data_IF_502059692575
#
_entry.id   IF_502059692575
#
_cell.length_a   1.000
_cell.length_b   1.000
_cell.length_c   1.000
_cell.angle_alpha   90.00
_cell.angle_beta   90.00
_cell.angle_gamma   90.00
#
_symmetry.space_group_name_H-M   'P 1'
#
loop_
_entity.id
_entity.type
_entity.pdbx_description
1 polymer ?
#
# COMPACT_ATOMS: atom_id res chain seq x y z
N UNK A 1 -16.74 13.46 55.18
CA UNK A 1 -16.82 15.07 55.38
C UNK A 1 -15.48 14.92 55.45
N UNK A 2 -14.47 15.39 54.60
CA UNK A 2 -13.80 16.46 53.54
C UNK A 2 -13.06 16.72 55.04
N UNK A 3 -11.47 17.15 54.60
CA UNK A 3 -11.03 17.75 53.37
C UNK A 3 -9.66 17.89 52.93
N UNK A 4 -9.58 18.24 51.63
CA UNK A 4 -8.21 18.86 50.88
C UNK A 4 -8.10 20.37 51.28
N UNK A 5 -7.10 20.78 51.60
CA UNK A 5 -6.13 21.22 50.52
C UNK A 5 -4.43 21.81 50.68
N UNK A 6 -3.96 21.79 50.12
CA UNK A 6 -2.84 22.93 49.55
C UNK A 6 -1.95 23.11 48.28
N UNK A 7 -2.42 23.71 47.37
CA UNK A 7 -1.89 24.51 46.36
C UNK A 7 -0.53 24.81 46.40
N UNK A 8 0.18 25.25 45.33
CA UNK A 8 1.59 25.19 44.68
C UNK A 8 2.41 24.93 44.39
N UNK A 9 3.15 24.20 43.26
CA UNK A 9 3.03 24.93 42.70
C UNK A 9 3.39 24.95 41.01
N UNK A 10 2.57 26.26 40.05
CA UNK A 10 3.07 26.30 39.10
C UNK A 10 4.35 25.95 38.13
N UNK A 11 4.81 25.23 38.05
CA UNK A 11 6.41 25.50 36.58
C UNK A 11 5.71 25.34 35.24
N UNK A 12 5.51 26.22 34.63
CA UNK A 12 5.45 25.63 33.07
C UNK A 12 7.15 25.77 32.77
N UNK A 13 7.27 24.31 32.07
CA UNK A 13 8.12 24.52 30.57
C UNK A 13 8.06 23.72 30.14
N UNK A 14 7.37 24.01 28.34
CA UNK A 14 8.22 23.61 27.10
C UNK A 14 9.09 22.90 26.91
N UNK A 15 9.66 21.65 26.35
CA UNK A 15 10.61 21.49 25.67
C UNK A 15 10.65 20.22 24.96
N UNK A 16 10.47 20.25 23.87
CA UNK A 16 10.09 19.43 22.98
C UNK A 16 11.24 18.22 22.34
N UNK A 17 10.82 16.94 22.35
CA UNK A 17 12.07 16.25 22.16
C UNK A 17 12.00 15.89 20.47
N UNK A 18 12.96 16.24 19.69
CA UNK A 18 13.39 16.56 18.80
C UNK A 18 13.23 14.67 17.80
N UNK A 19 12.53 15.11 16.71
CA UNK A 19 12.57 13.99 15.81
C UNK A 19 13.70 14.18 15.10
N UNK A 20 14.95 13.61 15.22
CA UNK A 20 16.16 12.85 14.49
C UNK A 20 15.58 12.41 13.07
N UNK A 21 15.37 13.48 12.05
CA UNK A 21 15.05 13.11 10.95
C UNK A 21 16.38 12.67 10.14
N UNK A 22 16.52 11.67 9.41
CA UNK A 22 16.89 10.91 8.58
C UNK A 22 17.48 11.79 7.68
N UNK A 23 18.69 11.82 7.35
CA UNK A 23 19.87 11.92 6.42
C UNK A 23 19.86 12.61 5.16
N UNK A 24 20.58 13.60 4.96
CA UNK A 24 20.81 14.31 3.47
C UNK A 24 20.22 13.85 2.16
N UNK A 25 19.69 15.07 1.31
CA UNK A 25 20.29 14.72 -0.01
C UNK A 25 20.14 16.74 0.02
N UNK A 26 21.53 16.85 -0.08
CA UNK A 26 21.93 18.51 -0.11
C UNK A 26 22.21 18.61 -1.80
N UNK A 27 21.42 19.41 -2.58
CA UNK A 27 21.62 20.77 -3.97
C UNK A 27 20.59 21.58 -3.73
N UNK A 28 20.90 22.95 -2.87
CA UNK A 28 20.81 24.33 -3.02
C UNK A 28 19.74 24.43 -4.23
N UNK A 29 18.87 25.30 -4.22
CA UNK A 29 17.97 26.15 -4.95
C UNK A 29 18.35 28.16 -5.46
N UNK A 30 18.15 27.97 -6.78
CA UNK A 30 17.88 29.58 -6.74
C UNK A 30 16.42 30.68 -6.71
N UNK A 31 16.18 31.32 -6.06
CA UNK A 31 14.77 31.87 -6.08
C UNK A 31 14.70 32.79 -7.16
N UNK A 32 13.24 33.41 -6.95
CA UNK A 32 12.75 34.13 -7.87
C UNK A 32 12.70 35.39 -7.06
N UNK A 33 13.11 36.42 -7.60
CA UNK A 33 12.65 38.20 -6.85
C UNK A 33 12.61 39.10 -7.83
N UNK A 34 12.25 40.10 -7.98
CA UNK A 34 11.42 41.02 -8.92
C UNK A 34 11.97 42.35 -9.02
N UNK A 35 12.80 42.88 -10.18
CA UNK A 35 12.50 44.17 -10.34
C UNK A 35 13.23 45.12 -11.56
N UNK A 36 12.65 45.85 -12.34
CA UNK A 36 12.58 47.09 -13.21
C UNK A 36 13.96 46.98 -14.16
N UNK A 37 13.31 47.33 -15.41
CA UNK A 37 13.74 48.32 -16.64
C UNK A 37 14.97 48.29 -16.92
N UNK A 38 15.56 47.50 -18.30
CA UNK A 38 16.40 48.72 -19.33
C UNK A 38 16.66 47.73 -20.45
N UNK A 39 16.15 48.39 -21.46
CA UNK A 39 15.94 48.04 -23.10
C UNK A 39 17.58 47.25 -23.22
N UNK A 40 17.40 46.44 -24.47
CA UNK A 40 17.86 46.28 -25.74
C UNK A 40 18.04 45.34 -26.63
N UNK A 41 17.60 45.44 -28.31
CA UNK A 41 17.69 44.37 -29.20
C UNK A 41 18.49 43.92 -29.45
N UNK A 42 17.87 42.34 -29.70
CA UNK A 42 18.68 41.33 -30.27
C UNK A 42 17.87 40.68 -31.10
N UNK A 43 17.89 40.62 -32.52
CA UNK A 43 17.07 40.16 -33.66
C UNK A 43 18.04 38.74 -33.54
N UNK A 44 17.16 37.94 -34.99
CA UNK A 44 17.94 36.67 -35.57
C UNK A 44 17.58 35.42 -34.61
N UNK A 45 16.85 34.52 -35.42
CA UNK A 45 16.51 33.81 -36.53
C UNK A 45 15.99 32.28 -36.50
N UNK A 46 14.40 32.15 -36.92
CA UNK A 46 14.47 30.75 -37.65
C UNK A 46 15.19 29.49 -37.05
N UNK A 47 14.22 28.19 -37.15
CA UNK A 47 14.56 26.48 -37.50
C UNK A 47 14.43 26.02 -36.04
N UNK A 48 14.03 25.08 -36.24
CA UNK A 48 13.47 24.21 -36.80
C UNK A 48 12.79 22.64 -35.99
N UNK A 49 11.15 22.51 -36.70
CA UNK A 49 10.16 21.61 -36.03
C UNK A 49 10.70 20.66 -36.62
N UNK A 50 11.37 19.86 -35.71
CA UNK A 50 12.05 18.21 -36.26
C UNK A 50 11.25 17.73 -35.75
N UNK A 51 9.99 17.01 -36.17
CA UNK A 51 9.00 16.09 -36.07
C UNK A 51 9.71 14.80 -36.21
N UNK A 52 9.36 14.20 -34.48
CA UNK A 52 10.12 13.01 -33.99
C UNK A 52 8.85 12.03 -34.76
N UNK A 53 9.17 11.45 -35.47
CA UNK A 53 8.58 10.24 -35.45
C UNK A 53 7.92 9.44 -34.68
N UNK A 54 6.79 9.20 -34.67
CA UNK A 54 5.84 8.87 -33.36
C UNK A 54 5.36 6.98 -34.26
N UNK A 55 6.86 6.77 -34.24
CA UNK A 55 6.13 5.18 -34.17
C UNK A 55 5.34 4.33 -33.40
N UNK A 56 3.95 4.47 -34.22
CA UNK A 56 3.00 4.11 -33.63
C UNK A 56 3.16 2.66 -32.88
N UNK A 57 3.27 2.38 -31.65
CA UNK A 57 3.25 1.11 -30.53
C UNK A 57 2.05 0.65 -31.20
N UNK A 58 2.16 -0.47 -31.62
CA UNK A 58 0.94 -1.43 -32.17
C UNK A 58 0.24 -1.49 -30.75
N UNK A 59 -1.17 -1.34 -30.53
CA UNK A 59 -2.04 -1.38 -29.43
C UNK A 59 -1.44 -2.87 -28.91
N UNK A 60 -0.94 -2.95 -27.60
CA UNK A 60 -1.21 -4.03 -27.11
C UNK A 60 -2.97 -4.76 -27.34
N UNK A 61 -3.08 -5.77 -27.60
CA UNK A 61 -4.46 -6.59 -27.51
C UNK A 61 -4.73 -6.20 -26.27
N UNK A 62 -6.03 -5.62 -25.62
CA UNK A 62 -6.83 -5.45 -24.56
C UNK A 62 -7.57 -6.91 -24.56
N UNK A 63 -6.90 -8.25 -24.44
CA UNK A 63 -7.59 -9.25 -23.94
C UNK A 63 -8.10 -8.53 -22.60
N UNK A 64 -9.12 -8.20 -22.21
CA UNK A 64 -9.35 -8.96 -20.46
C UNK A 64 -8.90 -10.17 -20.71
N UNK A 65 -7.69 -10.58 -20.64
CA UNK A 65 -6.93 -11.60 -20.49
C UNK A 65 -7.41 -12.33 -18.75
N UNK A 66 -8.21 -13.04 -18.46
CA UNK A 66 -8.46 -13.59 -17.20
C UNK A 66 -7.30 -13.38 -16.06
N UNK A 67 -7.54 -12.95 -15.29
CA UNK A 67 -6.24 -12.82 -14.13
C UNK A 67 -5.97 -14.63 -14.11
N UNK A 68 -4.95 -15.03 -13.65
CA UNK A 68 -4.83 -16.15 -13.03
C UNK A 68 -5.40 -16.71 -12.02
N UNK A 69 -5.47 -17.82 -11.92
CA UNK A 69 -6.38 -18.20 -10.10
C UNK A 69 -5.57 -18.07 -8.98
N UNK A 70 -4.04 -18.26 -9.44
CA UNK A 70 -2.99 -18.17 -8.43
C UNK A 70 -1.74 -17.10 -8.73
N UNK A 71 -1.38 -16.38 -7.63
CA UNK A 71 -0.40 -15.49 -8.21
C UNK A 71 1.05 -16.85 -8.44
N UNK A 72 1.28 -17.35 -8.08
CA UNK A 72 2.33 -18.17 -8.31
C UNK A 72 3.44 -18.10 -7.42
N UNK A 73 3.21 -16.91 -6.60
CA UNK A 73 4.15 -16.89 -5.38
C UNK A 73 3.67 -17.72 -4.36
N UNK A 74 4.11 -18.60 -3.87
CA UNK A 74 3.83 -19.22 -2.38
C UNK A 74 3.22 -18.38 -1.08
N UNK A 75 4.31 -17.74 -0.88
CA UNK A 75 4.05 -16.79 0.27
C UNK A 75 2.16 -16.40 -0.16
N UNK A 76 2.10 -15.72 -1.53
CA UNK A 76 1.16 -14.62 -1.20
C UNK A 76 0.05 -15.89 -1.61
N UNK A 77 0.12 -17.05 -2.20
CA UNK A 77 -1.21 -18.05 -2.19
C UNK A 77 -1.32 -18.26 -0.64
N UNK A 78 -0.55 -18.85 0.28
CA UNK A 78 -0.61 -19.49 1.44
C UNK A 78 -1.47 -18.22 2.30
N UNK A 79 -1.42 -16.89 2.58
CA UNK A 79 -1.95 -15.82 2.50
C UNK A 79 -3.39 -16.00 2.06
N UNK A 80 -3.78 -15.97 0.84
CA UNK A 80 -4.96 -16.14 0.82
C UNK A 80 -5.83 -17.19 1.12
N UNK A 81 -4.97 -18.54 1.42
CA UNK A 81 -5.72 -19.73 1.50
C UNK A 81 -6.36 -19.46 2.97
N UNK A 82 -5.48 -18.91 3.75
CA UNK A 82 -5.26 -18.78 5.37
C UNK A 82 -6.43 -17.18 5.66
N UNK A 83 -6.41 -16.47 4.48
CA UNK A 83 -7.45 -15.26 5.06
C UNK A 83 -8.63 -15.02 5.41
N UNK A 84 -9.52 -15.67 4.81
CA UNK A 84 -10.87 -15.77 5.10
C UNK A 84 -10.84 -16.68 6.75
N UNK A 85 -10.20 -17.24 7.08
CA UNK A 85 -10.15 -17.79 8.16
C UNK A 85 -9.63 -16.90 9.95
N UNK A 86 -8.07 -16.96 9.21
CA UNK A 86 -7.40 -16.35 10.02
C UNK A 86 -8.45 -14.13 10.74
N UNK A 87 -8.88 -14.19 9.37
CA UNK A 87 -9.35 -12.54 9.52
C UNK A 87 -10.59 -12.65 10.66
N UNK A 88 -11.52 -13.65 10.44
CA UNK A 88 -12.88 -14.30 11.37
C UNK A 88 -12.21 -14.67 12.28
N UNK A 89 -11.44 -15.64 13.13
CA UNK A 89 -10.79 -15.67 13.96
C UNK A 89 -10.02 -14.64 14.91
N UNK A 90 -9.44 -13.58 13.91
CA UNK A 90 -9.13 -12.10 14.85
C UNK A 90 -10.34 -11.08 14.68
N UNK A 91 -11.49 -11.45 14.52
CA UNK A 91 -12.38 -10.28 14.53
C UNK A 91 -11.77 -8.93 14.06
N UNK A 92 -10.85 -8.99 13.31
CA UNK A 92 -10.88 -7.44 12.52
C UNK A 92 -11.59 -6.63 11.59
N UNK A 93 -12.51 -7.70 11.14
CA UNK A 93 -13.50 -7.43 9.91
C UNK A 93 -15.05 -7.37 10.36
N UNK A 94 -15.81 -7.33 10.13
CA UNK A 94 -17.10 -7.80 9.91
C UNK A 94 -17.10 -9.16 9.37
N UNK A 95 -18.07 -9.99 9.58
CA UNK A 95 -17.80 -11.28 8.50
C UNK A 95 -18.75 -11.26 6.96
N UNK A 96 -19.76 -10.29 7.52
CA UNK A 96 -19.99 -9.98 5.76
C UNK A 96 -19.09 -8.76 4.69
N UNK A 97 -17.96 -8.62 5.47
CA UNK A 97 -17.09 -7.96 4.93
C UNK A 97 -16.14 -8.29 4.04
N UNK A 98 -15.58 -9.92 4.96
CA UNK A 98 -14.01 -10.42 4.91
C UNK A 98 -14.57 -10.93 3.49
N UNK A 99 -15.38 -11.27 2.52
CA UNK A 99 -15.12 -12.07 1.56
C UNK A 99 -14.60 -10.99 0.10
N UNK A 100 -15.54 -9.99 0.42
CA UNK A 100 -15.34 -8.70 -0.52
C UNK A 100 -14.05 -7.88 -0.35
N UNK A 101 -13.19 -8.12 0.98
CA UNK A 101 -12.25 -7.22 1.06
C UNK A 101 -10.99 -8.60 0.51
N UNK A 102 -11.74 -9.65 0.59
CA UNK A 102 -10.67 -10.47 0.17
C UNK A 102 -10.46 -10.65 -1.46
N UNK A 103 -11.99 -10.65 -2.05
CA UNK A 103 -11.41 -10.67 -3.84
C UNK A 103 -10.68 -9.45 -4.22
N UNK A 104 -10.71 -8.64 -3.34
CA UNK A 104 -10.19 -6.70 -3.69
C UNK A 104 -8.95 -7.22 -3.59
N UNK A 105 -8.16 -7.83 -2.84
CA UNK A 105 -6.58 -8.23 -2.43
C UNK A 105 -6.35 -9.47 -3.50
N UNK A 106 -6.93 -10.46 -3.40
CA UNK A 106 -6.44 -11.40 -4.57
C UNK A 106 -6.43 -10.42 -5.83
N UNK A 107 -7.18 -10.12 -6.64
CA UNK A 107 -7.54 -9.61 -7.53
C UNK A 107 -5.55 -8.55 -7.49
N UNK A 108 -5.94 -7.60 -6.83
CA UNK A 108 -4.72 -6.85 -6.81
C UNK A 108 -3.25 -7.62 -6.50
N UNK A 109 -3.47 -8.56 -5.44
CA UNK A 109 -2.13 -9.58 -5.80
C UNK A 109 -1.72 -10.57 -6.75
N UNK A 110 -2.61 -10.65 -8.08
CA UNK A 110 -3.02 -11.65 -8.79
C UNK A 110 -2.74 -10.48 -10.47
N UNK A 111 -2.67 -9.59 -10.32
CA UNK A 111 -2.20 -7.97 -11.68
C UNK A 111 -0.58 -7.80 -10.71
N UNK A 112 -0.34 -7.58 -9.49
CA UNK A 112 1.15 -7.66 -9.02
C UNK A 112 2.23 -8.37 -9.56
N UNK A 113 1.71 -9.61 -9.24
CA UNK A 113 2.09 -10.75 -9.81
C UNK A 113 2.55 -11.47 -11.20
N UNK A 114 1.32 -10.24 -12.46
CA UNK A 114 1.98 -10.62 -13.84
C UNK A 114 3.13 -9.50 -14.26
N UNK A 115 3.35 -8.27 -13.31
CA UNK A 115 4.20 -7.27 -13.31
C UNK A 115 5.66 -7.65 -12.71
N UNK A 116 6.82 -7.61 -13.76
CA UNK A 116 8.14 -8.14 -13.66
C UNK A 116 9.21 -7.48 -12.45
N UNK A 117 8.62 -5.97 -12.48
CA UNK A 117 9.29 -5.17 -11.55
C UNK A 117 8.64 -5.14 -10.31
N UNK A 118 7.62 -5.59 -9.81
CA UNK A 118 6.89 -5.98 -9.25
C UNK A 118 7.07 -7.56 -8.24
N UNK A 119 7.02 -8.20 -8.69
CA UNK A 119 6.87 -10.13 -8.74
C UNK A 119 8.00 -10.01 -7.80
N UNK A 120 9.08 -9.63 -8.15
CA UNK A 120 10.14 -10.39 -6.79
C UNK A 120 10.40 -9.60 -5.81
N UNK A 121 9.24 -8.49 -5.80
CA UNK A 121 9.56 -7.98 -3.84
C UNK A 121 7.66 -8.73 -3.44
N UNK A 122 7.11 -9.11 -3.76
CA UNK A 122 5.70 -9.73 -3.52
C UNK A 122 5.88 -10.92 -2.51
N UNK A 123 6.87 -11.92 -3.07
CA UNK A 123 6.92 -13.08 -1.35
C UNK A 123 7.34 -12.47 -0.37
N UNK A 124 7.93 -11.18 0.19
CA UNK A 124 8.32 -10.68 1.26
C UNK A 124 7.04 -9.60 1.80
N UNK A 125 6.59 -9.05 0.52
CA UNK A 125 5.29 -8.61 0.94
C UNK A 125 4.30 -9.05 1.61
N UNK A 126 3.58 -10.41 1.23
CA UNK A 126 2.75 -11.29 1.61
C UNK A 126 3.16 -11.80 3.04
N UNK A 127 4.58 -12.54 3.14
CA UNK A 127 5.09 -12.79 4.36
C UNK A 127 4.78 -11.82 5.27
N UNK A 128 5.02 -10.80 5.35
CA UNK A 128 4.78 -9.85 6.37
C UNK A 128 3.13 -9.49 6.55
N UNK A 129 2.64 -8.98 5.48
CA UNK A 129 1.20 -9.59 5.86
C UNK A 129 0.83 -10.87 6.84
N UNK A 130 1.35 -11.68 6.06
CA UNK A 130 0.43 -12.81 7.23
C UNK A 130 0.71 -12.88 8.48
N UNK A 131 2.45 -12.37 8.60
CA UNK A 131 2.80 -12.02 10.22
C UNK A 131 2.34 -10.84 11.24
N UNK A 132 1.14 -9.88 10.31
CA UNK A 132 0.72 -9.26 11.13
C UNK A 132 -0.41 -9.58 11.30
N UNK A 133 -1.22 -10.56 10.31
CA UNK A 133 -2.33 -11.19 10.73
C UNK A 133 -1.65 -12.13 11.86
N UNK A 134 -1.01 -12.50 12.14
CA UNK A 134 -0.77 -13.67 13.27
C UNK A 134 -0.63 -12.74 14.27
N UNK A 135 -0.28 -11.60 14.17
CA UNK A 135 0.07 -11.15 15.45
C UNK A 135 -1.25 -10.90 16.07
N UNK A 136 -1.84 -9.87 15.08
CA UNK A 136 -3.14 -9.83 15.78
C UNK A 136 -4.49 -10.88 15.83
N UNK A 137 -4.40 -11.94 15.90
CA UNK A 137 -4.48 -13.25 16.22
C UNK A 137 -4.32 -13.50 18.08
N UNK A 138 -3.45 -12.70 18.28
CA UNK A 138 -3.10 -12.82 20.05
C UNK A 138 -2.98 -14.72 20.40
N UNK A 139 -2.44 -15.13 19.42
CA UNK A 139 -2.20 -16.54 19.89
C UNK A 139 -3.60 -17.82 19.71
N UNK A 140 -4.95 -17.13 18.88
CA UNK A 140 -6.14 -17.68 17.97
C UNK A 140 -5.43 -18.50 17.07
N UNK A 141 -5.98 -19.64 17.15
CA UNK A 141 -5.78 -20.57 15.87
C UNK A 141 -6.84 -19.90 14.39
N UNK A 142 -6.48 -20.02 13.34
CA UNK A 142 -6.81 -19.56 12.28
C UNK A 142 -7.59 -20.80 11.02
N UNK A 143 -7.79 -21.65 11.94
CA UNK A 143 -7.91 -23.20 11.83
C UNK A 143 -9.33 -23.04 10.50
N UNK A 144 -8.74 -23.47 9.29
CA UNK A 144 -10.03 -23.05 8.22
C UNK A 144 -10.56 -24.68 8.49
N UNK A 145 -12.04 -24.05 9.10
CA UNK A 145 -13.28 -25.25 9.62
C UNK A 145 -13.21 -25.94 8.18
N UNK A 146 -12.86 -26.86 7.98
CA UNK A 146 -13.60 -27.49 6.91
C UNK A 146 -14.84 -27.61 6.67
N UNK A 147 -15.32 -27.27 5.42
CA UNK A 147 -17.00 -26.83 4.99
C UNK A 147 -17.19 -28.27 5.26
N UNK A 148 -18.34 -28.53 6.07
CA UNK A 148 -18.62 -29.35 6.66
C UNK A 148 -19.55 -30.53 5.61
N UNK A 149 -19.20 -31.35 5.09
CA UNK A 149 -20.01 -32.36 3.88
C UNK A 149 -21.43 -31.79 4.02
N UNK A 150 -22.25 -30.96 3.58
CA UNK A 150 -23.44 -31.30 3.05
C UNK A 150 -23.82 -32.54 2.84
N UNK A 151 -24.35 -33.63 4.08
CA UNK A 151 -24.87 -35.00 4.28
C UNK A 151 -26.55 -33.91 3.86
N UNK A 152 -26.54 -33.97 2.86
CA UNK A 152 -28.08 -34.40 1.81
C UNK A 152 -28.42 -35.59 2.22
N UNK A 153 -29.10 -35.96 3.46
CA UNK A 153 -29.58 -37.17 3.42
C UNK A 153 -31.11 -37.54 2.38
N UNK A 154 -30.82 -38.49 1.93
CA UNK A 154 -31.86 -39.44 1.54
C UNK A 154 -32.85 -39.73 2.15
N UNK A 155 -34.26 -38.84 1.89
CA UNK A 155 -35.33 -39.48 2.33
C UNK A 155 -36.49 -39.42 1.35
#
# INVERSE_FOLDING_TARGET
MTRLPSCLALLVLAGGLALAGCNDSNTRPTSTTSGTASSSSGSTTSRSASATTRTAAKPRPSRTEALPDQTGIPACDNYLATYIACHQAAGIYPPDQIEGRYEAMREGLLKDSLDPDIRPQLGNRCTSLANQLHQALHGKSCATQPAAPATSGSR
#
